data_IF_650345698098
#
_entry.id   IF_650345698098
#
_cell.length_a   1.000
_cell.length_b   1.000
_cell.length_c   1.000
_cell.angle_alpha   90.00
_cell.angle_beta   90.00
_cell.angle_gamma   90.00
#
_symmetry.space_group_name_H-M   'P 1'
#
loop_
_entity.id
_entity.type
_entity.pdbx_description
1 polymer ?
#
# COMPACT_ATOMS: atom_id res chain seq x y z
N UNK A 1 -15.50 22.24 3.09
CA UNK A 1 -16.65 21.29 2.88
C UNK A 1 -16.49 20.27 2.51
N UNK A 2 -15.35 19.91 1.95
CA UNK A 2 -15.42 18.65 0.85
C UNK A 2 -14.58 17.57 1.93
N UNK A 3 -14.71 18.02 3.26
CA UNK A 3 -13.85 17.29 4.38
C UNK A 3 -15.35 16.64 5.33
N UNK A 4 -16.21 17.70 4.82
CA UNK A 4 -17.41 17.72 6.33
C UNK A 4 -17.65 18.04 7.60
N UNK A 5 -16.67 18.77 7.36
CA UNK A 5 -16.53 20.45 8.75
C UNK A 5 -17.31 21.37 7.97
N UNK A 6 -18.20 22.40 9.16
CA UNK A 6 -19.04 23.35 8.97
C UNK A 6 -18.16 24.50 8.23
N UNK A 7 -18.86 24.84 7.57
CA UNK A 7 -18.30 26.40 6.57
C UNK A 7 -18.01 27.60 8.10
N UNK A 8 -18.27 27.51 9.09
CA UNK A 8 -17.76 28.35 10.46
C UNK A 8 -16.49 27.77 10.92
N UNK A 9 -15.98 26.39 11.50
CA UNK A 9 -15.30 25.52 10.85
C UNK A 9 -13.99 26.33 9.83
N UNK A 10 -13.85 26.24 9.30
CA UNK A 10 -12.94 27.12 7.71
C UNK A 10 -13.23 28.73 7.91
N UNK A 11 -14.11 28.96 7.92
CA UNK A 11 -13.64 30.40 7.95
C UNK A 11 -12.78 30.96 9.81
N UNK A 12 -13.29 30.15 10.61
CA UNK A 12 -12.72 30.05 11.87
C UNK A 12 -10.84 30.04 11.45
N UNK A 13 -10.78 29.25 11.04
CA UNK A 13 -9.17 28.49 11.37
C UNK A 13 -8.52 29.19 9.93
N UNK A 14 -9.33 29.43 9.08
CA UNK A 14 -8.52 29.59 8.31
C UNK A 14 -8.46 31.41 8.19
N UNK A 15 -8.81 32.18 9.03
CA UNK A 15 -8.18 33.39 9.88
C UNK A 15 -7.39 33.40 10.62
N UNK A 16 -7.25 32.50 11.57
CA UNK A 16 -6.47 32.56 12.62
C UNK A 16 -4.99 31.47 12.41
N UNK A 17 -4.74 30.97 11.33
CA UNK A 17 -4.18 29.91 10.70
C UNK A 17 -4.37 28.27 11.15
N UNK A 18 -4.12 27.23 10.48
CA UNK A 18 -4.58 26.05 10.87
C UNK A 18 -3.90 25.07 11.46
N UNK A 19 -3.33 25.06 12.78
CA UNK A 19 -2.39 24.18 13.20
C UNK A 19 -2.64 22.40 12.61
N UNK A 20 -1.73 22.16 11.88
CA UNK A 20 -1.99 21.00 11.56
C UNK A 20 -2.65 19.44 12.77
N UNK A 21 -1.84 20.09 14.09
CA UNK A 21 -2.41 19.05 15.04
C UNK A 21 -4.10 19.02 15.46
N UNK A 22 -4.69 20.10 15.29
CA UNK A 22 -5.99 20.64 15.49
C UNK A 22 -6.82 19.89 14.16
N UNK A 23 -6.40 20.07 13.01
CA UNK A 23 -6.73 19.50 12.00
C UNK A 23 -7.28 17.68 12.43
N UNK A 24 -5.78 17.18 12.82
CA UNK A 24 -5.86 15.79 13.00
C UNK A 24 -6.55 15.40 13.87
N UNK A 25 -6.67 16.43 14.89
CA UNK A 25 -7.25 15.96 16.19
C UNK A 25 -9.33 16.20 15.66
N UNK A 26 -9.83 17.12 14.86
CA UNK A 26 -10.86 17.32 14.28
C UNK A 26 -11.03 16.02 13.12
N UNK A 27 -10.35 15.85 12.66
CA UNK A 27 -10.90 14.18 11.83
C UNK A 27 -10.84 13.19 12.14
N UNK A 28 -9.91 12.92 13.61
CA UNK A 28 -9.92 11.70 14.33
C UNK A 28 -11.28 11.97 15.49
N UNK A 29 -11.35 12.62 15.40
CA UNK A 29 -12.38 13.02 17.38
C UNK A 29 -13.81 13.13 16.77
N UNK A 30 -14.42 14.08 15.43
CA UNK A 30 -15.34 14.79 14.91
C UNK A 30 -15.87 14.42 13.75
N UNK A 31 -15.05 13.94 12.66
CA UNK A 31 -15.83 12.86 11.64
C UNK A 31 -16.02 11.15 11.67
N UNK A 32 -17.13 11.51 11.68
CA UNK A 32 -17.80 9.48 11.38
C UNK A 32 -17.44 9.19 9.63
N UNK A 33 -16.40 8.31 9.74
CA UNK A 33 -15.96 7.46 8.55
C UNK A 33 -17.24 7.24 7.71
N UNK A 34 -18.58 6.96 7.84
CA UNK A 34 -19.60 6.55 7.17
C UNK A 34 -20.79 7.41 6.43
N UNK A 35 -20.53 8.66 7.23
CA UNK A 35 -20.99 9.47 6.74
C UNK A 35 -20.54 10.54 6.33
N UNK A 36 -19.66 11.06 7.18
CA UNK A 36 -18.97 12.71 7.10
C UNK A 36 -17.56 13.17 6.28
N UNK A 37 -17.18 11.78 5.17
CA UNK A 37 -16.34 11.80 4.47
C UNK A 37 -16.35 11.72 3.18
N UNK A 38 -15.45 12.49 2.65
CA UNK A 38 -15.77 12.57 0.80
C UNK A 38 -15.32 11.39 -0.07
N UNK A 39 -16.12 10.77 -0.79
CA UNK A 39 -15.89 9.22 -1.31
C UNK A 39 -15.71 9.93 -2.84
N UNK A 40 -14.40 10.18 -3.48
CA UNK A 40 -14.10 10.00 -4.81
C UNK A 40 -14.09 8.77 -5.67
N UNK A 41 -14.25 7.56 -5.28
CA UNK A 41 -14.33 6.30 -5.63
C UNK A 41 -15.70 5.80 -6.07
N UNK A 42 -15.48 4.40 -6.77
CA UNK A 42 -16.28 4.12 -6.99
C UNK A 42 -17.51 3.17 -6.10
N UNK A 43 -16.71 3.16 -4.67
CA UNK A 43 -17.76 2.66 -3.51
C UNK A 43 -17.45 3.54 -2.43
N UNK A 44 -18.37 3.56 -1.42
CA UNK A 44 -17.84 3.84 0.11
C UNK A 44 -18.30 2.96 0.78
N UNK A 45 -17.78 3.33 2.12
CA UNK A 45 -17.74 2.14 3.16
C UNK A 45 -19.06 2.39 3.71
N UNK A 46 -19.65 1.14 3.98
CA UNK A 46 -20.98 1.53 4.69
C UNK A 46 -20.96 0.81 5.61
N UNK A 47 -20.04 -0.16 5.98
CA UNK A 47 -20.41 -0.54 7.62
C UNK A 47 -18.31 -1.02 8.03
N UNK A 48 -18.30 -0.65 9.48
CA UNK A 48 -17.40 -1.34 9.74
C UNK A 48 -17.32 -2.05 11.29
N UNK A 49 -17.06 -3.23 11.14
CA UNK A 49 -16.78 -4.21 12.64
C UNK A 49 -15.39 -4.10 12.46
N UNK A 50 -15.38 -3.29 13.84
CA UNK A 50 -13.69 -2.86 14.65
C UNK A 50 -13.53 -4.41 15.17
N UNK A 51 -14.32 -5.30 15.92
CA UNK A 51 -14.00 -6.72 16.46
C UNK A 51 -13.37 -7.84 15.22
N UNK A 52 -14.59 -7.82 14.21
CA UNK A 52 -13.99 -8.76 13.33
C UNK A 52 -12.90 -7.93 12.53
N UNK A 53 -12.71 -6.44 11.94
CA UNK A 53 -12.11 -5.95 11.29
C UNK A 53 -12.62 -6.07 10.00
N UNK A 54 -13.77 -6.01 9.77
CA UNK A 54 -14.61 -6.45 8.50
C UNK A 54 -15.08 -5.06 7.84
N UNK A 55 -14.78 -4.57 6.72
CA UNK A 55 -15.28 -3.24 6.50
C UNK A 55 -16.03 -4.03 4.72
N UNK A 56 -17.73 -3.50 5.44
CA UNK A 56 -18.46 -3.38 3.76
C UNK A 56 -18.54 -2.24 3.23
N UNK A 57 -18.78 -2.66 1.42
CA UNK A 57 -18.51 -1.50 1.01
C UNK A 57 -19.77 -1.61 -0.02
N UNK A 58 -20.21 -0.38 -0.23
CA UNK A 58 -21.45 -0.43 -1.23
C UNK A 58 -20.95 0.37 -2.72
N UNK A 59 -21.94 0.45 -4.06
CA UNK A 59 -21.77 1.56 -4.93
C UNK A 59 -22.10 2.65 -4.22
N UNK A 60 -20.54 3.63 -4.67
CA UNK A 60 -21.37 5.34 -4.72
C UNK A 60 -22.34 5.67 -5.52
N UNK A 61 -23.77 6.18 -5.43
CA UNK A 61 -24.39 6.91 -6.16
C UNK A 61 -24.05 8.00 -6.80
N UNK A 62 -23.67 9.00 -6.46
CA UNK A 62 -22.93 9.78 -7.50
C UNK A 62 -21.54 9.61 -8.32
N UNK A 63 -20.76 8.32 -7.85
CA UNK A 63 -19.47 8.25 -8.77
C UNK A 63 -19.92 7.97 -10.44
N UNK A 64 -19.42 8.93 -11.43
CA UNK A 64 -19.59 9.37 -12.50
C UNK A 64 -18.97 8.29 -13.84
N UNK A 65 -18.56 7.18 -12.86
CA UNK A 65 -17.34 6.28 -14.16
C UNK A 65 -16.43 6.93 -14.24
N UNK A 66 -15.51 5.89 -15.10
CA UNK A 66 -14.05 6.28 -15.83
C UNK A 66 -14.63 6.08 -16.80
N UNK A 67 -13.41 6.83 -18.05
CA UNK A 67 -13.48 6.47 -19.82
C UNK A 67 -13.28 5.49 -20.06
N UNK A 68 -12.51 4.29 -19.00
CA UNK A 68 -11.56 3.48 -19.37
C UNK A 68 -12.55 2.09 -19.10
N UNK A 69 -13.24 2.66 -17.50
CA UNK A 69 -13.78 0.78 -17.55
C UNK A 69 -15.14 1.34 -16.39
N UNK A 70 -16.03 2.56 -16.84
CA UNK A 70 -17.56 2.95 -17.05
C UNK A 70 -17.62 2.77 -15.27
N UNK A 71 -18.99 2.40 -14.52
CA UNK A 71 -19.31 2.29 -13.68
C UNK A 71 -18.94 0.37 -12.89
N UNK A 72 -18.96 0.49 -11.70
CA UNK A 72 -18.85 -0.68 -11.39
C UNK A 72 -20.49 -1.84 -11.34
N UNK A 73 -19.99 -3.23 -11.60
CA UNK A 73 -21.38 -3.69 -11.71
C UNK A 73 -21.67 -4.41 -10.53
N UNK A 74 -20.19 -4.71 -9.56
CA UNK A 74 -20.51 -5.17 -8.29
C UNK A 74 -20.82 -4.55 -7.38
N UNK A 75 -22.31 -4.59 -6.89
CA UNK A 75 -23.14 -3.72 -5.60
C UNK A 75 -22.61 -3.85 -4.43
N UNK A 76 -21.65 -4.68 -3.89
CA UNK A 76 -20.82 -4.93 -2.56
C UNK A 76 -19.90 -5.18 -2.55
N UNK A 77 -18.80 -4.54 -2.03
CA UNK A 77 -17.57 -5.46 -1.46
C UNK A 77 -17.48 -5.63 -0.35
N UNK A 78 -16.78 -7.16 0.64
CA UNK A 78 -16.54 -7.22 1.71
C UNK A 78 -15.41 -7.56 2.23
N UNK A 79 -14.26 -6.87 3.00
CA UNK A 79 -13.52 -6.62 3.17
C UNK A 79 -13.17 -7.71 4.28
N UNK A 80 -12.52 -8.28 4.42
CA UNK A 80 -12.12 -9.71 5.67
C UNK A 80 -10.65 -9.44 5.75
N UNK A 81 -10.55 -9.15 7.23
CA UNK A 81 -8.76 -9.92 7.51
C UNK A 81 -8.99 -11.37 7.53
N UNK A 82 -7.75 -11.42 6.58
CA UNK A 82 -6.75 -12.99 6.76
C UNK A 82 -5.65 -12.64 7.23
N UNK A 83 -5.23 -14.29 7.64
CA UNK A 83 -3.55 -14.64 7.98
C UNK A 83 -2.65 -15.17 6.64
N UNK A 84 -1.88 -14.91 6.29
CA UNK A 84 -0.66 -15.32 5.14
C UNK A 84 -1.03 -16.76 5.34
N UNK A 85 -0.98 -17.43 6.50
CA UNK A 85 -0.64 -19.05 6.25
C UNK A 85 -2.11 -19.89 5.57
N UNK A 86 -3.56 -19.15 5.95
CA UNK A 86 -4.50 -19.76 5.86
C UNK A 86 -5.38 -19.16 4.17
N UNK A 87 -4.88 -18.08 3.82
CA UNK A 87 -5.37 -17.12 2.84
C UNK A 87 -6.17 -18.12 1.82
N UNK A 88 -4.75 -19.31 1.00
CA UNK A 88 -4.65 -20.06 -0.14
C UNK A 88 -6.19 -21.17 0.16
N UNK A 89 -6.33 -21.35 1.45
CA UNK A 89 -7.49 -22.58 1.53
C UNK A 89 -8.40 -21.76 1.99
N UNK A 90 -8.80 -20.82 1.98
CA UNK A 90 -10.05 -19.80 2.32
C UNK A 90 -10.23 -19.60 1.13
N UNK A 91 -9.51 -19.15 -0.18
CA UNK A 91 -9.73 -19.35 -1.40
C UNK A 91 -10.04 -20.50 -2.14
N UNK A 92 -9.43 -21.29 -1.74
CA UNK A 92 -9.68 -22.80 -2.46
C UNK A 92 -11.00 -23.47 -1.77
N UNK A 93 -11.39 -22.95 -0.66
CA UNK A 93 -12.76 -23.38 0.21
C UNK A 93 -13.76 -22.71 -0.90
N UNK A 94 -14.00 -21.02 -1.30
CA UNK A 94 -14.72 -20.43 -1.58
C UNK A 94 -14.80 -19.60 -0.69
N UNK A 95 -14.69 -19.42 0.88
CA UNK A 95 -14.61 -18.70 1.89
C UNK A 95 -14.19 -17.02 1.21
N UNK A 96 -13.08 -16.85 0.37
CA UNK A 96 -13.20 -15.44 -0.06
C UNK A 96 -13.09 -15.89 -1.65
N UNK A 97 -13.57 -14.79 -2.48
CA UNK A 97 -13.34 -14.43 -3.97
C UNK A 97 -11.91 -13.98 -4.07
N UNK A 98 -11.47 -13.14 -3.45
CA UNK A 98 -10.38 -11.92 -3.94
C UNK A 98 -9.24 -12.13 -2.44
N UNK A 99 -7.86 -12.57 -3.68
CA UNK A 99 -6.82 -12.14 -2.28
C UNK A 99 -6.08 -11.10 -3.47
N UNK A 100 -5.56 -9.73 -1.97
CA UNK A 100 -4.89 -8.59 -2.32
C UNK A 100 -3.82 -8.61 -1.53
N UNK A 101 -3.17 -7.71 -2.15
CA UNK A 101 -2.27 -6.76 -1.52
C UNK A 101 -0.53 -8.30 -1.20
N UNK A 102 -0.41 -9.55 -1.98
CA UNK A 102 0.96 -10.36 -1.72
C UNK A 102 1.67 -9.62 -2.34
N UNK A 103 2.71 -9.71 -1.31
CA UNK A 103 4.33 -8.81 -1.56
C UNK A 103 5.46 -9.90 -1.31
N UNK A 104 4.95 -11.27 -0.46
CA UNK A 104 6.27 -11.64 0.01
C UNK A 104 6.69 -13.16 -0.86
N UNK A 105 7.57 -13.27 -1.22
CA UNK A 105 8.25 -14.29 -1.98
C UNK A 105 7.76 -15.11 -2.42
N UNK A 106 7.89 -16.30 -1.10
CA UNK A 106 6.96 -17.35 -0.92
C UNK A 106 5.29 -17.41 -1.23
N UNK A 107 4.65 -16.79 -0.74
CA UNK A 107 3.22 -16.09 -0.83
C UNK A 107 3.18 -16.27 -2.09
N UNK A 108 3.34 -15.49 -2.82
CA UNK A 108 3.29 -14.39 -4.04
C UNK A 108 3.53 -16.59 -5.15
N UNK A 109 4.95 -17.29 -4.87
CA UNK A 109 4.93 -18.37 -5.41
C UNK A 109 3.86 -19.27 -4.86
N UNK A 110 3.42 -19.35 -4.14
CA UNK A 110 2.52 -20.23 -3.30
C UNK A 110 0.87 -19.99 -3.88
N UNK A 111 0.73 -18.34 -4.12
CA UNK A 111 -0.35 -18.38 -4.72
C UNK A 111 -0.14 -18.45 -6.51
N UNK A 112 0.91 -17.86 -7.06
CA UNK A 112 0.76 -18.38 -8.41
C UNK A 112 0.78 -20.16 -8.86
N UNK A 113 1.35 -21.27 -7.91
CA UNK A 113 0.70 -22.45 -8.35
C UNK A 113 -0.59 -22.81 -7.86
N UNK A 114 -1.17 -21.91 -7.17
CA UNK A 114 -2.47 -22.01 -6.77
C UNK A 114 -3.70 -22.03 -8.47
N UNK A 115 -3.21 -20.95 -9.35
CA UNK A 115 -3.27 -20.40 -10.53
C UNK A 115 -2.74 -21.43 -11.61
N UNK A 116 -1.62 -22.02 -11.72
CA UNK A 116 -1.17 -22.91 -12.32
C UNK A 116 -2.29 -24.58 -12.28
N UNK A 117 -2.03 -25.03 -11.50
CA UNK A 117 -2.75 -26.14 -11.19
C UNK A 117 -4.28 -25.64 -11.05
N UNK A 118 -4.85 -24.98 -11.10
CA UNK A 118 -6.27 -24.57 -10.50
C UNK A 118 -6.72 -24.71 -12.45
N UNK A 119 -6.56 -25.25 -13.38
CA UNK A 119 -7.01 -25.50 -14.42
C UNK A 119 -7.95 -24.44 -15.16
N UNK A 120 -7.85 -23.26 -14.94
CA UNK A 120 -8.39 -22.24 -14.73
C UNK A 120 -9.83 -21.30 -13.68
N UNK A 121 -9.66 -21.99 -12.51
CA UNK A 121 -10.23 -21.85 -12.03
C UNK A 121 -10.05 -20.68 -11.32
N UNK A 122 -9.06 -20.31 -11.32
CA UNK A 122 -7.81 -19.03 -10.47
C UNK A 122 -7.68 -18.37 -11.54
N UNK A 123 -7.90 -17.36 -11.70
CA UNK A 123 -6.79 -15.51 -12.30
C UNK A 123 -6.10 -15.48 -11.23
N UNK A 124 -4.96 -14.58 -11.84
CA UNK A 124 -3.87 -13.47 -11.13
C UNK A 124 -3.74 -11.99 -12.38
N UNK A 125 -2.97 -11.39 -11.61
CA UNK A 125 -2.89 -9.69 -12.10
C UNK A 125 -2.02 -9.32 -11.55
N UNK A 126 -0.98 -8.79 -11.86
CA UNK A 126 0.56 -8.21 -10.75
C UNK A 126 0.80 -6.63 -11.51
N UNK A 127 1.70 -6.15 -10.82
CA UNK A 127 1.81 -4.56 -11.03
C UNK A 127 3.29 -4.53 -10.71
N UNK A 128 4.14 -3.57 -10.97
CA UNK A 128 5.50 -3.23 -10.31
C UNK A 128 4.91 -2.61 -9.23
N UNK A 129 5.04 -2.95 -7.95
CA UNK A 129 4.53 -1.79 -6.70
C UNK A 129 6.08 -0.66 -6.89
N UNK A 130 5.56 0.88 -6.65
CA UNK A 130 6.15 1.54 -6.51
C UNK A 130 6.99 1.84 -5.34
N UNK A 131 7.30 1.07 -5.06
CA UNK A 131 8.32 0.80 -3.45
C UNK A 131 9.49 -0.06 -3.34
N UNK A 132 10.26 0.51 -2.23
CA UNK A 132 11.32 -0.17 -2.05
C UNK A 132 11.52 -0.60 -0.49
N UNK A 133 12.22 -1.68 -0.66
CA UNK A 133 12.68 -1.64 0.77
C UNK A 133 14.15 -0.99 1.28
N UNK A 134 14.61 -1.36 3.03
CA UNK A 134 15.66 -0.12 3.00
C UNK A 134 16.09 -1.16 4.40
N UNK A 135 17.23 -0.82 4.55
CA UNK A 135 18.41 -0.51 5.75
C UNK A 135 18.56 0.70 6.41
N UNK A 136 17.32 1.05 7.49
CA UNK A 136 17.64 2.56 7.92
C UNK A 136 18.56 2.73 9.11
N UNK A 137 19.93 3.22 9.27
CA UNK A 137 20.21 3.32 10.36
C UNK A 137 20.00 4.14 11.00
N UNK A 138 20.13 4.28 12.93
CA UNK A 138 19.90 5.27 13.43
C UNK A 138 21.11 5.88 14.00
N UNK A 139 21.36 7.45 13.54
CA UNK A 139 22.61 7.87 13.20
C UNK A 139 23.40 8.43 14.12
N UNK A 140 22.30 9.10 15.64
CA UNK A 140 22.34 9.59 16.36
C UNK A 140 22.62 8.94 17.38
N UNK A 141 22.57 7.88 18.02
CA UNK A 141 23.00 6.45 18.78
C UNK A 141 23.66 5.59 18.57
N UNK A 142 24.39 5.30 19.72
CA UNK A 142 25.23 3.36 19.43
C UNK A 142 25.71 3.47 18.63
N UNK A 143 26.91 2.49 18.23
CA UNK A 143 27.51 1.99 17.48
C UNK A 143 27.64 2.95 16.07
N UNK A 144 26.19 2.86 15.74
CA UNK A 144 25.66 3.05 13.91
C UNK A 144 25.54 4.51 14.31
N UNK A 145 26.19 5.27 15.00
CA UNK A 145 26.69 7.13 15.24
C UNK A 145 27.72 6.80 14.03
N UNK A 146 28.71 6.24 13.66
CA UNK A 146 30.17 6.34 13.67
C UNK A 146 29.78 5.42 11.82
N UNK A 147 30.24 6.50 11.08
CA UNK A 147 29.68 6.45 9.75
C UNK A 147 30.96 4.95 8.92
N UNK A 148 32.13 4.61 9.61
CA UNK A 148 32.32 3.85 9.21
C UNK A 148 31.97 2.24 9.75
N UNK A 149 30.88 2.23 11.25
CA UNK A 149 30.48 1.15 10.99
C UNK A 149 28.87 0.84 10.33
N UNK A 150 28.88 1.85 9.70
CA UNK A 150 27.11 1.83 8.86
C UNK A 150 28.19 1.39 7.59
N UNK A 151 29.13 1.69 7.16
CA UNK A 151 30.00 1.40 5.58
C UNK A 151 30.26 0.24 5.83
N UNK A 152 30.73 -0.71 7.36
CA UNK A 152 31.08 -2.08 7.13
C UNK A 152 29.83 -2.60 7.47
N UNK A 153 28.59 -2.62 7.70
CA UNK A 153 27.77 -3.09 7.60
C UNK A 153 26.92 -3.54 6.25
N UNK A 154 27.10 -2.28 5.59
CA UNK A 154 26.79 -2.28 3.80
C UNK A 154 27.39 -3.09 3.27
N UNK A 155 28.93 -3.55 3.63
CA UNK A 155 29.48 -4.21 2.89
C UNK A 155 29.46 -5.88 3.17
N UNK A 156 29.01 -5.96 4.13
CA UNK A 156 28.36 -7.16 4.64
C UNK A 156 26.94 -7.80 3.89
N UNK A 157 26.65 -6.94 3.31
CA UNK A 157 25.39 -7.41 3.02
C UNK A 157 25.02 -7.37 1.21
N UNK A 158 25.14 -8.89 0.67
CA UNK A 158 24.69 -9.17 -0.77
C UNK A 158 23.44 -8.72 -1.26
N UNK A 159 23.65 -7.63 -1.32
CA UNK A 159 21.69 -6.53 -1.92
C UNK A 159 21.39 -7.64 -3.09
N UNK A 160 21.99 -8.13 -4.05
CA UNK A 160 21.29 -8.90 -4.69
C UNK A 160 20.45 -10.55 -4.68
N UNK A 161 21.22 -11.21 -3.63
CA UNK A 161 20.99 -12.17 -2.96
C UNK A 161 20.04 -11.95 -2.05
N UNK A 162 20.08 -11.03 -1.69
CA UNK A 162 18.79 -10.99 -0.26
C UNK A 162 17.69 -10.07 -0.70
N UNK A 163 17.83 -9.35 -2.01
CA UNK A 163 16.49 -8.98 -3.21
C UNK A 163 15.50 -10.48 -3.87
N UNK A 164 16.61 -10.84 -3.61
CA UNK A 164 16.60 -12.50 -4.81
C UNK A 164 15.11 -13.28 -3.68
N UNK A 165 16.24 -13.47 -2.31
CA UNK A 165 15.73 -14.43 -1.42
C UNK A 165 14.30 -13.74 -0.70
N UNK A 166 14.34 -12.18 -0.57
CA UNK A 166 13.19 -12.03 0.09
C UNK A 166 12.17 -11.67 -0.79
N UNK A 167 12.14 -11.26 -1.71
CA UNK A 167 11.01 -10.98 -2.90
C UNK A 167 10.70 -12.52 -3.90
N UNK A 168 11.67 -13.17 -3.76
CA UNK A 168 11.09 -14.85 -4.20
C UNK A 168 11.25 -14.96 -5.58
N UNK A 169 12.40 -13.35 -6.11
CA UNK A 169 12.77 -13.18 -7.68
C UNK A 169 11.85 -12.32 -8.28
N UNK A 170 10.58 -11.55 -7.49
CA UNK A 170 9.98 -10.58 -8.17
C UNK A 170 10.45 -8.90 -7.70
N UNK A 171 11.47 -8.82 -7.15
CA UNK A 171 11.86 -8.05 -6.89
C UNK A 171 13.89 -7.73 -7.12
N UNK A 172 14.25 -5.89 -7.52
CA UNK A 172 15.66 -5.54 -7.96
C UNK A 172 16.22 -4.93 -6.71
N UNK A 173 17.74 -4.70 -6.81
CA UNK A 173 17.84 -3.71 -6.37
C UNK A 173 17.81 -2.51 -6.78
N UNK A 174 17.72 -1.23 -5.94
CA UNK A 174 17.66 -0.11 -6.34
C UNK A 174 18.81 0.85 -5.11
N UNK A 175 19.01 1.62 -6.07
CA UNK A 175 20.52 2.65 -5.70
C UNK A 175 19.81 3.91 -5.16
N UNK A 176 18.54 4.37 -4.34
CA UNK A 176 18.37 5.49 -3.97
C UNK A 176 16.52 5.06 -3.56
N UNK A 177 15.95 5.90 -2.97
CA UNK A 177 14.26 6.25 -2.42
C UNK A 177 13.60 6.39 -3.68
N UNK A 178 13.51 5.50 -4.85
CA UNK A 178 13.18 5.92 -5.64
C UNK A 178 12.65 4.52 -6.59
N UNK A 179 10.88 4.57 -7.57
CA UNK A 179 11.35 3.27 -8.29
C UNK A 179 11.61 3.63 -9.93
N UNK A 180 12.40 2.50 -10.05
CA UNK A 180 13.02 2.87 -11.20
C UNK A 180 12.16 2.84 -12.48
N UNK A 181 11.39 2.79 -12.69
CA UNK A 181 10.13 2.55 -13.79
C UNK A 181 9.38 4.29 -13.75
N UNK A 182 9.80 5.11 -13.02
CA UNK A 182 9.40 6.42 -13.11
C UNK A 182 9.82 7.06 -14.50
N UNK A 183 9.13 7.76 -15.09
CA UNK A 183 10.00 8.86 -16.54
C UNK A 183 10.84 9.77 -15.94
N UNK A 184 10.68 10.56 -14.08
CA UNK A 184 11.71 11.19 -13.92
C UNK A 184 12.81 10.35 -13.70
N UNK A 185 13.18 9.26 -13.21
CA UNK A 185 14.50 8.41 -13.48
C UNK A 185 14.54 7.68 -14.51
N UNK A 186 13.57 7.14 -15.53
CA UNK A 186 14.47 7.06 -16.55
C UNK A 186 14.98 7.91 -17.15
N UNK A 187 14.26 9.35 -17.16
CA UNK A 187 15.19 10.76 -17.95
C UNK A 187 16.58 10.72 -17.49
N UNK A 188 16.88 10.40 -16.06
CA UNK A 188 18.38 11.33 -15.65
C UNK A 188 18.98 9.47 -15.36
N UNK A 189 18.73 8.60 -15.59
CA UNK A 189 18.96 7.00 -15.17
C UNK A 189 20.87 6.93 -15.58
N UNK A 190 21.17 7.52 -16.62
CA UNK A 190 22.42 7.45 -16.60
C UNK A 190 23.45 8.48 -16.03
N UNK A 191 22.56 9.61 -15.40
CA UNK A 191 23.28 10.52 -14.82
C UNK A 191 23.34 10.14 -13.20
N UNK A 192 22.59 9.22 -12.93
CA UNK A 192 23.14 8.72 -11.31
C UNK A 192 23.70 7.91 -10.75
N UNK A 193 24.23 8.53 -9.92
CA UNK A 193 25.37 7.77 -9.51
C UNK A 193 25.36 6.81 -8.16
N UNK A 194 25.69 5.52 -8.62
CA UNK A 194 24.94 4.97 -8.09
C UNK A 194 25.87 4.55 -6.72
N UNK A 195 25.15 3.58 -5.36
CA UNK A 195 26.08 3.36 -4.31
C UNK A 195 27.37 2.77 -4.63
N UNK A 196 28.45 3.27 -4.34
CA UNK A 196 29.93 2.71 -4.05
C UNK A 196 30.19 1.63 -3.15
N UNK A 197 28.67 1.49 -2.38
CA UNK A 197 28.67 -0.01 -1.75
C UNK A 197 28.01 -0.86 -1.73
N UNK A 198 27.23 -0.99 -3.08
CA UNK A 198 26.50 -1.90 -3.75
C UNK A 198 27.11 -3.15 -3.91
#
# INVERSE_FOLDING_TARGET
KECGLSEGFYKKEAKDGVDAFVMVDVINNNLKWDSDLPYSGPYVVSDYDASSRTATLTLNPIYPGDDARGKPSIESLTYVKVISETQNDQLLKGEIDIISGITGGDETKAALKLVDEGAGKFAETHYDRAGYGKLGFRCDLGPTAFAEVRQAICYTINRPEFAQTFTGGFGSVVHGPYYTGFSAYKAVEDEIILNQYA
#
